data_IF_029009352878
#
_entry.id   IF_029009352878
#
_cell.length_a   1.000
_cell.length_b   1.000
_cell.length_c   1.000
_cell.angle_alpha   90.00
_cell.angle_beta   90.00
_cell.angle_gamma   90.00
#
_symmetry.space_group_name_H-M   'P 1'
#
loop_
_entity.id
_entity.type
_entity.pdbx_description
1 polymer ?
#
# COMPACT_ATOMS: atom_id res chain seq x y z
N UNK A 1 38.12 -27.19 7.09
CA UNK A 1 37.10 -28.69 6.28
C UNK A 1 36.42 -27.63 5.50
N UNK A 2 37.21 -27.82 3.98
CA UNK A 2 36.34 -27.51 2.64
C UNK A 2 35.24 -27.97 2.03
N UNK A 3 34.09 -27.44 2.24
CA UNK A 3 32.49 -28.04 1.93
C UNK A 3 32.71 -28.33 0.55
N UNK A 4 32.24 -29.46 0.55
CA UNK A 4 32.29 -29.49 -1.31
C UNK A 4 31.44 -28.65 -2.00
N UNK A 5 32.00 -28.34 -3.32
CA UNK A 5 30.68 -28.22 -4.50
C UNK A 5 29.42 -28.88 -4.80
N UNK A 6 29.48 -29.84 -4.17
CA UNK A 6 28.41 -31.04 -4.35
C UNK A 6 27.38 -30.77 -2.76
N UNK A 7 27.91 -30.28 -1.75
CA UNK A 7 27.03 -29.88 -0.72
C UNK A 7 26.37 -28.51 -0.84
N UNK A 8 27.16 -27.17 -1.36
CA UNK A 8 26.76 -26.01 -1.78
C UNK A 8 25.19 -26.10 -2.86
N UNK A 9 25.43 -27.46 -3.83
CA UNK A 9 24.29 -27.42 -4.55
C UNK A 9 23.33 -28.43 -4.09
N UNK A 10 23.15 -28.74 -2.49
CA UNK A 10 22.05 -29.90 -2.01
C UNK A 10 21.06 -28.21 -1.62
N UNK A 11 21.55 -26.69 -1.12
CA UNK A 11 21.07 -26.21 0.03
C UNK A 11 20.52 -24.88 -1.11
N UNK A 12 20.02 -25.33 -2.58
CA UNK A 12 19.08 -24.60 -3.60
C UNK A 12 18.12 -24.19 -2.84
N UNK A 13 17.17 -23.03 -2.19
CA UNK A 13 16.52 -23.09 -1.52
C UNK A 13 14.89 -23.34 -2.44
N UNK A 14 13.77 -24.00 -1.99
CA UNK A 14 13.29 -25.04 -2.66
C UNK A 14 11.58 -24.12 -2.44
N UNK A 15 10.73 -23.59 -3.62
CA UNK A 15 9.29 -23.26 -3.00
C UNK A 15 8.71 -24.46 -3.24
N UNK A 16 7.69 -24.70 -2.10
CA UNK A 16 6.75 -25.77 -1.85
C UNK A 16 5.73 -25.29 -1.77
N UNK A 17 4.51 -25.30 -2.56
CA UNK A 17 2.97 -24.65 -2.64
C UNK A 17 2.29 -26.28 -2.88
N UNK A 18 0.96 -25.89 -1.56
CA UNK A 18 0.06 -26.84 -1.68
C UNK A 18 -0.89 -26.60 -2.77
N UNK A 19 -1.57 -27.05 -3.97
CA UNK A 19 -2.54 -26.34 -4.61
C UNK A 19 -3.72 -26.53 -4.20
N UNK A 20 -4.78 -25.48 -4.18
CA UNK A 20 -5.88 -25.47 -4.21
C UNK A 20 -6.50 -26.11 -2.65
N UNK A 21 -5.55 -25.22 -1.91
CA UNK A 21 -5.50 -25.61 -0.01
C UNK A 21 -6.70 -25.35 0.26
N UNK A 22 -7.57 -24.17 -0.09
CA UNK A 22 -9.03 -24.08 0.53
C UNK A 22 -10.31 -23.58 -0.62
N UNK A 23 -10.87 -24.29 -0.30
CA UNK A 23 -11.77 -24.11 -1.84
C UNK A 23 -12.39 -22.82 -1.29
N UNK A 24 -12.42 -21.83 -2.37
CA UNK A 24 -13.00 -20.44 -2.28
C UNK A 24 -14.64 -20.56 -2.43
N UNK A 25 -15.64 -19.97 -1.43
CA UNK A 25 -16.75 -20.26 -1.15
C UNK A 25 -17.79 -19.43 -0.07
N UNK A 26 -18.40 -18.49 -0.71
CA UNK A 26 -19.15 -17.47 0.50
C UNK A 26 -20.36 -18.42 1.74
N UNK A 27 -19.96 -20.28 1.71
CA UNK A 27 -20.76 -20.45 2.56
C UNK A 27 -20.27 -20.20 4.43
N UNK A 28 -19.11 -19.77 4.54
CA UNK A 28 -18.43 -19.46 5.79
C UNK A 28 -18.41 -18.31 6.10
N UNK A 29 -18.92 -17.29 5.30
CA UNK A 29 -19.44 -15.83 5.48
C UNK A 29 -20.93 -15.80 6.00
N UNK A 30 -21.97 -16.88 5.73
CA UNK A 30 -22.58 -16.79 6.11
C UNK A 30 -23.11 -17.73 7.52
N UNK A 31 -21.66 -18.02 8.12
CA UNK A 31 -21.56 -18.25 9.68
C UNK A 31 -20.61 -17.35 10.27
N UNK A 32 -20.87 -16.46 11.05
CA UNK A 32 -19.91 -15.65 11.78
C UNK A 32 -19.46 -16.30 12.96
N UNK A 33 -18.01 -16.22 13.27
CA UNK A 33 -17.27 -16.96 13.78
C UNK A 33 -16.98 -18.90 13.40
N UNK A 34 -16.84 -18.88 12.84
CA UNK A 34 -16.74 -20.65 12.28
C UNK A 34 -15.17 -20.58 12.48
N UNK A 35 -14.22 -19.95 12.44
CA UNK A 35 -13.38 -19.98 13.08
C UNK A 35 -13.00 -20.21 14.13
N UNK A 36 -13.85 -20.18 15.41
CA UNK A 36 -14.13 -20.58 16.70
C UNK A 36 -15.13 -21.36 17.30
N UNK A 37 -14.34 -22.83 17.28
CA UNK A 37 -15.78 -23.79 18.03
C UNK A 37 -16.35 -22.80 18.76
N UNK A 38 -16.40 -22.13 19.84
CA UNK A 38 -16.86 -21.62 21.05
C UNK A 38 -17.87 -20.78 20.26
N UNK A 39 -17.80 -19.92 19.21
CA UNK A 39 -18.42 -19.05 18.54
C UNK A 39 -18.86 -19.57 17.30
N UNK A 40 -18.76 -20.64 16.96
CA UNK A 40 -19.70 -21.25 15.70
C UNK A 40 -20.97 -21.94 15.93
N UNK A 41 -21.03 -22.07 17.32
CA UNK A 41 -22.15 -22.51 18.19
C UNK A 41 -23.56 -21.46 17.97
N UNK A 42 -23.22 -20.13 17.72
CA UNK A 42 -23.88 -18.77 17.67
C UNK A 42 -24.73 -18.15 19.02
N UNK A 43 -25.11 -16.89 18.79
CA UNK A 43 -25.19 -15.97 20.14
C UNK A 43 -26.04 -16.30 20.92
N UNK A 44 -25.90 -16.80 21.96
CA UNK A 44 -26.53 -17.35 23.37
C UNK A 44 -26.47 -15.80 24.19
N UNK A 45 -25.26 -14.43 24.61
CA UNK A 45 -25.67 -13.44 24.82
C UNK A 45 -24.72 -12.43 24.19
N UNK A 46 -24.82 -11.23 24.39
CA UNK A 46 -24.42 -9.92 23.46
C UNK A 46 -23.18 -10.23 23.91
N UNK A 47 -21.99 -10.79 24.51
CA UNK A 47 -20.67 -10.83 24.83
C UNK A 47 -19.96 -11.60 23.49
N UNK A 48 -20.83 -12.38 22.78
CA UNK A 48 -20.69 -13.56 21.64
C UNK A 48 -20.15 -12.32 20.29
N UNK A 49 -20.97 -11.44 20.08
CA UNK A 49 -20.58 -10.47 19.49
C UNK A 49 -19.46 -9.67 19.61
N UNK A 50 -19.04 -9.35 20.52
CA UNK A 50 -17.41 -9.12 21.03
C UNK A 50 -16.39 -9.56 21.01
N UNK A 51 -16.56 -11.01 21.33
CA UNK A 51 -15.46 -12.10 21.22
C UNK A 51 -15.78 -12.21 19.96
N UNK A 52 -17.02 -11.99 18.84
CA UNK A 52 -16.15 -12.12 17.89
C UNK A 52 -15.93 -11.32 17.00
N UNK A 53 -15.66 -10.07 17.15
CA UNK A 53 -15.00 -9.09 17.07
C UNK A 53 -13.32 -9.41 17.35
N UNK A 54 -13.09 -9.70 18.51
CA UNK A 54 -11.66 -9.95 19.34
C UNK A 54 -10.65 -10.83 19.20
N UNK A 55 -11.56 -11.99 18.91
CA UNK A 55 -10.66 -13.15 18.07
C UNK A 55 -10.40 -12.85 16.63
N UNK A 56 -11.12 -12.72 15.61
CA UNK A 56 -11.26 -12.55 14.36
C UNK A 56 -9.71 -12.86 13.96
N UNK A 57 -8.84 -11.96 14.59
CA UNK A 57 -7.69 -12.18 14.16
C UNK A 57 -6.47 -12.73 14.95
N UNK A 58 -6.97 -13.50 15.95
CA UNK A 58 -5.90 -14.48 17.01
C UNK A 58 -5.81 -15.69 16.06
N UNK A 59 -5.67 -15.29 15.16
CA UNK A 59 -5.00 -17.03 14.72
C UNK A 59 -4.55 -17.88 14.92
N UNK A 60 -3.07 -17.86 16.30
CA UNK A 60 -3.20 -19.34 17.40
C UNK A 60 -4.40 -19.88 18.49
N UNK A 61 -5.20 -18.70 18.45
CA UNK A 61 -6.72 -19.34 19.15
C UNK A 61 -7.33 -20.11 18.18
N UNK A 62 -7.44 -20.01 16.98
CA UNK A 62 -8.22 -20.81 15.76
C UNK A 62 -8.02 -22.12 15.92
N UNK A 63 -6.02 -22.47 15.07
CA UNK A 63 -6.16 -23.64 15.03
C UNK A 63 -4.61 -24.19 15.61
N UNK A 64 -4.23 -24.98 15.91
CA UNK A 64 -3.28 -26.30 16.06
C UNK A 64 -1.78 -25.64 15.45
N UNK A 65 -2.11 -25.75 13.65
CA UNK A 65 -1.43 -25.47 12.80
C UNK A 65 -0.31 -24.60 12.50
N UNK A 66 0.83 -24.60 12.99
CA UNK A 66 1.46 -23.14 12.89
C UNK A 66 1.58 -22.74 11.36
N UNK A 67 1.78 -24.02 10.38
CA UNK A 67 1.56 -23.75 8.81
C UNK A 67 0.15 -23.20 8.26
N UNK A 68 -1.06 -23.33 8.88
CA UNK A 68 -1.72 -22.77 8.90
C UNK A 68 -2.07 -21.26 9.23
N UNK A 69 -1.55 -21.19 10.42
CA UNK A 69 -1.17 -19.80 11.34
C UNK A 69 -0.29 -18.90 10.02
N UNK A 70 0.60 -19.38 9.73
CA UNK A 70 1.57 -18.68 8.58
C UNK A 70 1.00 -18.18 7.55
N UNK A 71 -0.08 -18.92 6.74
CA UNK A 71 -0.96 -18.95 5.90
C UNK A 71 -1.49 -17.66 5.79
N UNK A 72 -2.34 -18.11 7.09
CA UNK A 72 -2.97 -16.66 7.30
C UNK A 72 -2.33 -15.27 7.32
N UNK A 73 -1.25 -15.49 7.90
CA UNK A 73 -0.59 -14.16 8.27
C UNK A 73 -0.18 -13.81 6.86
N UNK A 74 0.53 -14.67 6.02
CA UNK A 74 0.88 -13.97 4.74
C UNK A 74 -0.07 -13.70 3.87
N UNK A 75 -1.11 -14.05 4.02
CA UNK A 75 -2.22 -13.59 3.23
C UNK A 75 -2.68 -12.39 3.52
N UNK A 76 -3.14 -12.13 4.96
CA UNK A 76 -3.23 -10.66 5.75
C UNK A 76 -2.31 -9.67 5.66
N UNK A 77 -1.01 -10.28 5.44
CA UNK A 77 0.14 -9.37 4.88
C UNK A 77 -0.62 -8.62 3.51
N UNK A 78 -1.12 -9.24 2.38
CA UNK A 78 -1.00 -8.84 1.03
C UNK A 78 -2.40 -8.05 1.46
N UNK A 79 -3.30 -8.30 1.77
CA UNK A 79 -4.31 -7.18 2.63
C UNK A 79 -4.31 -6.01 3.14
N UNK A 80 -3.06 -6.31 4.33
CA UNK A 80 -2.68 -5.00 4.47
C UNK A 80 -2.15 -3.87 3.45
N UNK A 81 -1.29 -4.81 2.86
CA UNK A 81 -0.82 -3.89 1.72
C UNK A 81 -1.71 -3.76 0.62
N UNK A 82 -2.46 -4.06 0.50
CA UNK A 82 -3.62 -3.61 -0.62
C UNK A 82 -4.14 -2.21 -0.05
N UNK A 83 -4.43 -2.54 1.31
CA UNK A 83 -5.42 -1.16 1.90
C UNK A 83 -4.26 0.36 1.73
N UNK A 84 -3.03 -0.35 2.44
CA UNK A 84 -1.94 1.06 1.75
C UNK A 84 -1.68 1.47 0.72
N UNK A 85 -1.50 0.40 -0.74
CA UNK A 85 -1.49 1.17 -1.76
C UNK A 85 -3.03 1.71 -2.03
N UNK A 86 -4.17 0.98 -1.76
CA UNK A 86 -5.86 2.32 -1.81
C UNK A 86 -5.42 3.58 -1.03
N UNK A 87 -5.43 3.86 0.01
CA UNK A 87 -4.88 4.64 0.51
C UNK A 87 -4.03 5.50 -0.17
N UNK A 88 -2.67 4.89 -0.35
CA UNK A 88 -1.62 5.70 -1.65
C UNK A 88 -2.54 6.26 -2.48
N UNK A 89 -3.14 5.53 -3.42
CA UNK A 89 -4.08 5.62 -4.40
C UNK A 89 -4.84 6.88 -4.11
N UNK A 90 -5.56 6.92 -3.17
CA UNK A 90 -6.47 8.11 -2.84
C UNK A 90 -6.01 9.29 -2.74
N UNK A 91 -4.73 9.08 -1.99
CA UNK A 91 -3.83 10.67 -1.55
C UNK A 91 -3.46 10.92 -2.72
N UNK A 92 -3.32 10.07 -4.10
CA UNK A 92 -3.03 11.22 -4.90
C UNK A 92 -4.19 11.10 -6.11
N UNK A 93 -5.21 10.42 -5.92
CA UNK A 93 -6.56 11.16 -6.47
C UNK A 93 -6.68 12.51 -5.94
N UNK A 94 -7.42 12.50 -4.95
CA UNK A 94 -7.71 13.67 -4.12
C UNK A 94 -6.80 14.89 -4.72
N UNK A 95 -5.26 14.54 -4.61
CA UNK A 95 -4.14 15.77 -5.50
C UNK A 95 -4.88 16.15 -6.63
N UNK A 96 -4.90 15.11 -7.37
CA UNK A 96 -4.89 15.39 -9.13
C UNK A 96 -6.45 16.06 -9.55
N UNK A 97 -7.60 15.75 -8.61
CA UNK A 97 -9.20 16.31 -8.60
C UNK A 97 -9.68 17.48 -7.92
N UNK A 98 -8.89 17.39 -6.54
CA UNK A 98 -9.95 17.99 -5.70
C UNK A 98 -8.94 18.99 -4.66
N UNK A 99 -7.84 19.31 -5.14
CA UNK A 99 -6.42 20.18 -4.87
C UNK A 99 -5.85 21.52 -5.80
N UNK A 100 -5.62 22.29 -4.95
CA UNK A 100 -4.75 23.67 -5.71
C UNK A 100 -3.13 23.37 -5.77
N UNK A 101 -2.89 22.26 -6.40
CA UNK A 101 -1.28 21.36 -6.15
C UNK A 101 -0.44 22.65 -7.39
N UNK A 102 -1.68 22.53 -8.37
CA UNK A 102 -0.77 23.28 -9.95
C UNK A 102 -0.43 24.82 -9.16
N UNK A 103 -1.24 25.65 -8.32
CA UNK A 103 -1.63 26.89 -8.31
C UNK A 103 -0.51 26.99 -6.83
N UNK A 104 -0.10 26.08 -5.79
CA UNK A 104 0.65 25.95 -5.15
C UNK A 104 1.88 25.80 -5.55
N UNK A 105 2.46 24.77 -6.33
CA UNK A 105 3.67 24.85 -6.94
C UNK A 105 4.11 26.02 -7.80
N UNK A 106 3.46 27.18 -7.99
CA UNK A 106 3.54 28.56 -8.67
C UNK A 106 3.94 29.13 -7.18
N UNK A 107 3.70 29.60 -6.30
CA UNK A 107 3.69 30.43 -5.27
C UNK A 107 3.96 29.40 -3.55
N UNK A 108 4.83 28.60 -3.52
CA UNK A 108 4.39 27.41 -2.52
C UNK A 108 5.07 27.90 -1.01
N UNK A 109 4.62 29.53 -0.97
CA UNK A 109 5.34 30.14 -0.04
C UNK A 109 3.87 31.00 0.64
N UNK A 110 3.09 31.62 -0.07
CA UNK A 110 2.24 31.98 0.36
C UNK A 110 0.82 31.67 0.70
N UNK A 111 0.83 30.60 -0.90
CA UNK A 111 -0.70 29.60 -1.00
C UNK A 111 -0.39 28.45 -0.19
N UNK A 112 -1.63 27.95 0.39
CA UNK A 112 -1.56 27.00 1.57
C UNK A 112 -2.48 25.32 0.89
N UNK A 113 -2.07 24.66 1.55
CA UNK A 113 -1.46 23.12 0.58
C UNK A 113 -3.50 22.83 0.66
N UNK A 114 -3.99 22.61 0.30
CA UNK A 114 -5.58 21.93 0.17
C UNK A 114 -5.41 20.59 -0.88
N UNK A 115 -5.98 19.50 -0.41
CA UNK A 115 -6.68 18.59 -1.14
C UNK A 115 -7.90 17.82 -0.78
N UNK A 116 -8.90 18.89 0.07
CA UNK A 116 -10.65 17.76 0.39
C UNK A 116 -11.26 19.09 0.33
N UNK A 117 -12.36 19.39 -0.31
CA UNK A 117 -13.52 19.70 -0.79
C UNK A 117 -14.58 19.32 0.11
N UNK A 118 -14.95 19.98 0.89
CA UNK A 118 -16.61 19.82 1.23
C UNK A 118 -17.71 20.37 0.52
N UNK A 119 -18.89 19.35 0.51
CA UNK A 119 -20.05 19.41 -0.32
C UNK A 119 -20.80 20.07 0.59
N UNK A 120 -21.57 21.12 -0.18
CA UNK A 120 -22.44 22.31 0.35
C UNK A 120 -24.11 21.87 0.71
N UNK A 121 -24.17 21.11 1.65
CA UNK A 121 -25.33 20.26 2.36
C UNK A 121 -25.69 20.90 2.65
N UNK A 122 -25.39 21.31 4.75
CA UNK A 122 -25.95 21.43 5.43
C UNK A 122 -25.25 23.10 6.20
N UNK A 123 -24.73 23.86 5.67
CA UNK A 123 -23.71 24.64 6.09
C UNK A 123 -22.10 24.61 6.41
N UNK A 124 -21.82 23.26 5.53
CA UNK A 124 -20.11 22.45 6.63
C UNK A 124 -19.08 23.42 5.29
N UNK A 125 -19.92 24.12 3.87
CA UNK A 125 -19.12 24.69 3.29
C UNK A 125 -17.93 25.66 3.73
N UNK A 126 -18.53 25.91 4.81
CA UNK A 126 -17.70 26.98 5.88
C UNK A 126 -16.56 26.51 5.98
N UNK A 127 -16.86 24.88 6.27
CA UNK A 127 -15.00 24.07 6.18
C UNK A 127 -14.23 24.59 4.63
N UNK A 128 -14.44 25.06 4.04
CA UNK A 128 -14.01 25.60 2.48
C UNK A 128 -13.44 26.51 2.72
N UNK A 129 -12.48 26.65 3.41
CA UNK A 129 -11.37 28.09 3.49
C UNK A 129 -11.00 28.77 2.73
N UNK A 130 -10.53 29.96 2.38
CA UNK A 130 -9.71 30.48 1.35
C UNK A 130 -8.25 30.02 1.40
N UNK A 131 -7.94 29.11 0.92
CA UNK A 131 -6.44 28.78 0.90
C UNK A 131 -5.14 29.66 0.30
N UNK A 132 -5.82 30.58 -0.68
CA UNK A 132 -5.23 31.11 -2.00
C UNK A 132 -5.47 30.08 -3.14
N UNK A 133 -4.38 30.63 -4.48
CA UNK A 133 -4.80 30.43 -5.97
C UNK A 133 -6.03 30.05 -6.36
N UNK A 134 -6.94 30.62 -5.89
CA UNK A 134 -8.68 31.01 -6.23
C UNK A 134 -9.15 29.84 -6.27
N UNK A 135 -8.56 29.10 -4.84
CA UNK A 135 -9.47 27.62 -4.39
C UNK A 135 -9.67 27.81 -3.03
N UNK A 136 -11.08 26.82 -2.84
CA UNK A 136 -11.62 26.97 -1.64
C UNK A 136 -11.39 25.73 -0.92
N UNK A 137 -11.21 25.26 0.21
CA UNK A 137 -11.11 24.00 0.47
C UNK A 137 -10.69 23.71 2.11
N UNK A 138 -10.56 22.21 2.68
CA UNK A 138 -9.19 22.41 3.51
C UNK A 138 -8.43 22.63 3.72
N UNK A 139 -7.36 23.03 4.44
CA UNK A 139 -6.31 23.21 4.75
C UNK A 139 -5.90 22.00 4.72
N UNK A 140 -4.65 21.08 3.83
CA UNK A 140 -4.05 19.83 4.73
C UNK A 140 -2.58 20.37 5.18
N UNK A 141 -2.38 19.29 6.17
CA UNK A 141 -1.12 19.40 6.94
C UNK A 141 -0.09 18.03 6.69
N UNK A 142 -0.51 16.94 6.05
CA UNK A 142 0.25 16.00 5.56
C UNK A 142 1.27 15.96 4.89
N UNK A 143 1.94 16.92 4.02
CA UNK A 143 3.37 17.01 3.20
C UNK A 143 3.14 16.95 2.55
N UNK A 144 1.90 16.45 1.77
CA UNK A 144 1.93 15.58 0.29
C UNK A 144 2.02 16.09 -1.25
N UNK A 145 1.72 17.84 -0.92
CA UNK A 145 2.64 18.66 -1.85
C UNK A 145 3.99 18.74 -1.97
N UNK A 146 4.66 18.96 -0.62
CA UNK A 146 6.03 19.36 -0.72
C UNK A 146 6.64 17.86 -1.28
N UNK A 147 5.97 16.81 -1.03
CA UNK A 147 6.38 15.70 -1.54
C UNK A 147 6.64 15.14 -2.72
N UNK A 148 5.49 15.66 -3.50
CA UNK A 148 5.28 15.58 -4.71
C UNK A 148 6.13 16.57 -5.49
N UNK A 149 6.48 17.56 -4.94
CA UNK A 149 7.78 18.70 -5.57
C UNK A 149 8.53 17.98 -5.93
N UNK A 150 9.32 17.42 -4.37
CA UNK A 150 10.71 16.39 -4.41
C UNK A 150 10.35 15.31 -5.17
N UNK A 151 9.62 15.14 -5.92
CA UNK A 151 9.77 13.67 -6.43
C UNK A 151 9.29 14.34 -8.31
N UNK A 152 9.78 15.48 -8.43
CA UNK A 152 9.39 15.82 -9.69
C UNK A 152 8.06 16.07 -11.00
N UNK A 153 7.08 15.88 -9.72
CA UNK A 153 5.59 16.04 -10.38
C UNK A 153 5.42 17.70 -10.80
N UNK A 154 4.72 17.95 -11.66
CA UNK A 154 4.32 19.10 -11.70
C UNK A 154 2.74 19.70 -12.75
N UNK A 155 2.31 18.49 -12.39
CA UNK A 155 0.74 18.48 -13.24
C UNK A 155 0.21 17.67 -12.36
N UNK A 156 -1.34 17.96 -12.34
CA UNK A 156 -2.42 17.42 -11.92
C UNK A 156 -2.86 15.50 -12.54
N UNK A 157 -1.83 15.88 -13.87
CA UNK A 157 -2.12 14.61 -14.82
C UNK A 157 -1.14 13.42 -14.67
N UNK A 158 0.01 13.77 -13.98
CA UNK A 158 1.00 13.11 -13.20
C UNK A 158 0.44 12.07 -12.39
N UNK A 159 -0.11 13.30 -11.31
CA UNK A 159 -0.83 12.55 -9.94
C UNK A 159 -1.89 11.48 -10.33
N UNK A 160 -2.59 11.54 -11.66
CA UNK A 160 -3.80 10.67 -12.01
C UNK A 160 -3.62 9.40 -12.05
N UNK A 161 -2.54 9.58 -13.35
CA UNK A 161 -1.93 8.25 -13.57
C UNK A 161 -1.01 7.39 -12.77
N UNK A 162 -0.22 8.09 -11.60
CA UNK A 162 0.47 7.60 -9.81
C UNK A 162 -1.05 7.05 -9.21
N UNK A 163 -1.99 7.71 -9.00
CA UNK A 163 -3.61 6.97 -8.98
C UNK A 163 -3.57 5.52 -9.39
N UNK A 164 -3.98 5.51 -10.62
CA UNK A 164 -4.55 4.33 -10.97
C UNK A 164 -3.37 3.34 -11.13
N UNK A 165 -2.38 3.94 -11.02
CA UNK A 165 -0.95 2.84 -10.84
C UNK A 165 -1.12 2.06 -9.44
N UNK A 166 -1.10 3.06 -8.57
CA UNK A 166 -1.31 2.51 -7.29
C UNK A 166 -2.81 1.78 -6.91
N UNK A 167 -3.94 1.98 -7.09
CA UNK A 167 -5.21 1.40 -7.65
C UNK A 167 -5.09 -0.34 -8.51
N UNK A 168 -4.46 -0.23 -9.42
CA UNK A 168 -4.03 -1.49 -9.87
C UNK A 168 -2.99 -2.42 -8.98
N UNK A 169 -2.12 -1.33 -8.54
CA UNK A 169 -1.34 -2.69 -7.17
C UNK A 169 -1.94 -3.31 -6.21
N UNK A 170 -3.29 -2.05 -5.58
CA UNK A 170 -3.84 -2.52 -4.61
C UNK A 170 -4.64 -3.89 -4.87
N UNK A 171 -5.51 -3.96 -6.43
CA UNK A 171 -5.74 -5.05 -6.95
C UNK A 171 -5.12 -6.11 -7.19
N UNK A 172 -3.69 -6.32 -7.56
CA UNK A 172 -2.71 -6.80 -7.47
C UNK A 172 -2.42 -8.04 -6.11
N UNK A 173 -2.33 -7.08 -5.06
CA UNK A 173 -2.13 -7.12 -3.68
C UNK A 173 -3.26 -8.15 -3.06
N UNK A 174 -4.28 -7.91 -3.12
CA UNK A 174 -5.72 -8.62 -3.16
C UNK A 174 -5.62 -9.54 -3.61
N UNK A 175 -5.46 -9.97 -5.12
CA UNK A 175 -5.27 -11.18 -6.06
C UNK A 175 -4.41 -11.82 -5.16
N UNK A 176 -3.24 -11.58 -4.95
CA UNK A 176 -2.07 -12.17 -4.35
C UNK A 176 -2.49 -12.71 -2.84
N UNK A 177 -2.88 -12.34 -2.25
CA UNK A 177 -3.42 -12.49 -0.92
C UNK A 177 -4.00 -13.79 -0.96
N UNK A 178 -4.86 -13.73 -1.84
CA UNK A 178 -6.06 -15.12 -2.27
C UNK A 178 -5.84 -16.06 -2.73
N UNK A 179 -4.57 -15.90 -3.70
CA UNK A 179 -3.46 -16.83 -4.39
C UNK A 179 -3.35 -17.53 -3.42
N UNK A 180 -2.11 -17.17 -2.55
CA UNK A 180 -1.06 -17.53 -1.92
C UNK A 180 -1.99 -18.32 -0.70
N UNK A 181 -3.63 -18.06 -0.16
CA UNK A 181 -3.98 -18.56 0.41
C UNK A 181 -5.07 -19.94 0.45
N UNK A 182 -5.48 -19.87 -1.22
CA UNK A 182 -6.29 -20.55 -1.73
C UNK A 182 -6.05 -21.55 -2.64
N UNK A 183 -5.35 -20.81 -3.61
CA UNK A 183 -4.73 -21.79 -4.59
C UNK A 183 -3.27 -21.99 -4.76
N UNK A 184 -1.96 -21.22 -4.24
CA UNK A 184 -0.97 -21.88 -4.18
C UNK A 184 -0.22 -21.64 -2.57
N UNK A 185 -0.90 -22.16 -1.42
CA UNK A 185 -0.91 -21.99 -0.08
C UNK A 185 1.34 -22.51 -0.17
N UNK A 186 1.55 -21.79 0.44
CA UNK A 186 2.95 -21.67 0.99
C UNK A 186 3.04 -23.05 1.92
N UNK A 187 4.17 -23.48 2.49
CA UNK A 187 4.40 -24.98 3.17
C UNK A 187 5.31 -24.26 4.01
N UNK A 188 5.33 -24.84 5.54
CA UNK A 188 6.07 -24.33 7.01
C UNK A 188 7.52 -23.82 6.70
N UNK A 189 8.23 -25.50 5.45
CA UNK A 189 9.83 -25.16 5.79
C UNK A 189 9.90 -23.42 4.57
N UNK A 190 8.99 -23.47 3.79
CA UNK A 190 9.26 -22.26 3.12
C UNK A 190 9.11 -20.74 4.25
N UNK A 191 8.18 -20.43 4.89
CA UNK A 191 8.06 -19.83 5.86
C UNK A 191 9.29 -19.75 6.51
N UNK A 192 9.80 -20.77 6.90
CA UNK A 192 11.17 -20.65 8.07
C UNK A 192 12.52 -20.12 7.18
N UNK A 193 12.47 -20.70 6.14
CA UNK A 193 13.74 -19.59 5.41
C UNK A 193 14.20 -18.52 5.09
N UNK A 194 14.76 -18.11 7.00
CA UNK A 194 15.21 -17.11 7.35
C UNK A 194 16.38 -16.73 6.58
N UNK A 195 17.58 -17.74 6.11
CA UNK A 195 18.55 -16.87 5.11
C UNK A 195 17.87 -16.60 3.94
N UNK A 196 17.08 -17.19 2.98
CA UNK A 196 16.67 -16.87 1.61
C UNK A 196 16.11 -15.08 2.16
N UNK A 197 15.25 -15.23 2.99
CA UNK A 197 14.21 -14.28 3.28
C UNK A 197 15.33 -12.90 3.92
N UNK A 198 15.75 -13.14 4.83
CA UNK A 198 16.97 -11.96 4.74
C UNK A 198 17.58 -11.49 3.83
N UNK A 199 18.51 -12.25 2.94
CA UNK A 199 18.96 -11.71 1.66
C UNK A 199 18.15 -11.37 0.26
N UNK A 200 16.77 -11.84 0.28
CA UNK A 200 15.79 -11.00 -0.60
C UNK A 200 15.43 -9.65 -0.02
N UNK A 201 15.16 -9.72 1.27
CA UNK A 201 14.68 -8.39 2.02
C UNK A 201 15.80 -7.00 1.99
N UNK A 202 16.81 -7.58 2.40
CA UNK A 202 18.15 -6.79 2.50
C UNK A 202 18.65 -6.27 0.91
N UNK A 203 19.47 -7.58 0.02
CA UNK A 203 19.43 -7.18 -1.26
C UNK A 203 18.57 -6.80 -2.33
N UNK A 204 17.85 -7.01 -2.17
CA UNK A 204 16.35 -7.39 -3.25
C UNK A 204 15.52 -5.61 -2.69
N UNK A 205 14.45 -6.10 -1.71
CA UNK A 205 13.69 -4.62 -1.59
C UNK A 205 14.31 -3.68 -0.96
N UNK A 206 15.28 -3.77 0.00
CA UNK A 206 16.41 -2.54 0.24
C UNK A 206 16.69 -2.08 -0.48
N UNK A 207 17.71 -2.97 -1.14
CA UNK A 207 19.18 -2.23 -1.85
C UNK A 207 18.54 -2.60 -3.51
N UNK A 208 17.71 -2.85 -4.00
CA UNK A 208 17.21 -2.70 -5.53
C UNK A 208 16.33 -1.42 -4.70
N UNK A 209 15.61 -1.05 -4.23
CA UNK A 209 14.41 0.09 -4.09
C UNK A 209 15.35 1.07 -3.45
N UNK A 210 16.34 1.13 -2.97
CA UNK A 210 17.11 2.37 -2.93
C UNK A 210 18.05 2.56 -3.78
N UNK A 211 18.52 1.90 -5.02
CA UNK A 211 19.01 1.79 -6.22
C UNK A 211 18.27 2.34 -6.93
N UNK A 212 16.82 2.20 -7.10
CA UNK A 212 15.72 2.38 -7.97
C UNK A 212 15.53 3.88 -7.58
N UNK A 213 15.22 4.40 -6.14
CA UNK A 213 14.77 5.54 -6.21
C UNK A 213 15.82 6.32 -6.41
N UNK A 214 17.14 5.95 -6.41
CA UNK A 214 18.21 6.97 -6.49
C UNK A 214 18.11 7.46 -8.03
N UNK A 215 18.05 6.36 -9.21
CA UNK A 215 17.67 6.63 -10.34
C UNK A 215 16.88 7.78 -10.63
N UNK A 216 15.81 7.54 -10.03
CA UNK A 216 14.66 8.40 -10.37
C UNK A 216 15.14 9.85 -9.65
N UNK A 217 15.80 9.94 -8.46
CA UNK A 217 16.59 11.59 -8.06
C UNK A 217 17.56 12.14 -8.76
N UNK A 218 18.35 11.01 -9.40
CA UNK A 218 19.38 11.26 -10.65
C UNK A 218 18.39 12.35 -11.50
N UNK A 219 17.72 11.11 -12.86
CA UNK A 219 17.33 11.55 -13.71
C UNK A 219 15.93 12.63 -13.46
N UNK A 220 15.03 12.41 -12.82
CA UNK A 220 14.02 13.13 -12.92
C UNK A 220 13.59 14.31 -11.86
N UNK A 221 13.66 14.27 -10.48
CA UNK A 221 13.41 14.74 -9.46
C UNK A 221 14.59 16.02 -9.32
N UNK A 222 15.98 15.86 -9.44
CA UNK A 222 17.02 16.65 -9.60
C UNK A 222 16.88 17.81 -10.78
N UNK A 223 16.83 17.38 -12.34
CA UNK A 223 17.19 18.19 -12.87
C UNK A 223 15.38 19.29 -12.70
N UNK A 224 14.36 18.63 -12.69
CA UNK A 224 12.89 19.85 -12.27
C UNK A 224 13.25 20.69 -11.13
N UNK A 225 13.56 20.11 -9.90
CA UNK A 225 13.98 20.75 -8.92
C UNK A 225 14.55 22.19 -8.91
N UNK A 226 15.36 21.75 -10.20
CA UNK A 226 16.56 22.72 -10.52
C UNK A 226 16.06 24.06 -10.94
N UNK A 227 14.82 23.63 -12.20
CA UNK A 227 14.45 24.77 -12.70
C UNK A 227 13.22 25.55 -12.05
N UNK A 228 12.35 24.65 -11.18
CA UNK A 228 11.69 25.04 -10.38
C UNK A 228 12.05 26.18 -9.10
N UNK A 229 13.52 25.62 -8.84
CA UNK A 229 14.08 26.51 -7.77
C UNK A 229 14.74 27.95 -8.25
N UNK A 230 15.06 27.98 -9.95
CA UNK A 230 15.57 28.90 -10.84
C UNK A 230 14.18 29.72 -11.05
N UNK A 231 12.91 29.58 -10.70
CA UNK A 231 11.85 30.17 -10.62
C UNK A 231 11.16 30.18 -12.05
N UNK A 232 11.79 28.96 -13.07
CA UNK A 232 11.26 28.80 -14.01
C UNK A 232 9.47 28.28 -13.83
N UNK A 233 8.62 28.30 -14.74
CA UNK A 233 7.15 28.30 -14.52
C UNK A 233 7.02 26.92 -14.78
N UNK A 234 6.42 25.83 -13.87
CA UNK A 234 6.15 24.10 -14.54
C UNK A 234 5.66 23.84 -15.85
N UNK A 235 4.74 24.87 -16.22
CA UNK A 235 4.57 24.69 -18.09
C UNK A 235 5.33 24.67 -18.66
N UNK A 236 6.68 25.21 -18.47
CA UNK A 236 7.87 25.67 -19.31
C UNK A 236 9.11 24.87 -18.84
N UNK A 237 8.88 23.62 -18.02
CA UNK A 237 9.41 22.65 -17.78
C UNK A 237 9.64 21.39 -18.57
N UNK A 238 10.85 20.83 -18.91
CA UNK A 238 10.46 20.04 -19.73
C UNK A 238 10.12 18.41 -19.56
N UNK A 239 9.26 17.96 -19.59
CA UNK A 239 8.41 16.60 -19.16
C UNK A 239 9.67 15.61 -19.05
N UNK A 240 9.52 14.49 -17.91
CA UNK A 240 10.24 13.99 -17.17
C UNK A 240 11.18 12.82 -18.32
N UNK A 241 10.39 12.81 -19.88
CA UNK A 241 11.17 11.95 -20.51
C UNK A 241 12.02 12.70 -21.84
N UNK A 242 11.92 14.14 -21.84
CA UNK A 242 12.72 14.38 -22.93
C UNK A 242 14.27 14.97 -22.44
#
# INVERSE_FOLDING_TARGET
>A
MAISSTERRAKNVKIFVEKDAVETSFAKWAQPGHFSRTLAKGPKTTTWIWNLHADAHDFDSQTSSLEEVSRKIFSAHFGQLAAIFLWISGMHFHGAYFSNYSAWLTDPISIKQSSQVVWPIVGQEILNGDVGGNFQGVQTTSGWFQMWRAEGITSEVELYWIAIGGLIMSALMLFAGWFHYHKAAPKLEWFQNAESMMNHHLAGLLGLGCLSWSGHQIHIALPINKLLDAGVAPQEIPLPHE
#
